data_IF_187189131480
#
_entry.id   IF_187189131480
#
_cell.length_a   1.000
_cell.length_b   1.000
_cell.length_c   1.000
_cell.angle_alpha   90.00
_cell.angle_beta   90.00
_cell.angle_gamma   90.00
#
_symmetry.space_group_name_H-M   'P 1'
#
loop_
_entity.id
_entity.type
_entity.pdbx_description
1 polymer ?
#
# COMPACT_ATOMS: atom_id res chain seq x y z
N UNK A 1 0.44 12.37 -19.82
CA UNK A 1 1.63 12.19 -18.32
C UNK A 1 0.94 10.57 -18.36
N UNK A 2 2.19 10.40 -17.89
CA UNK A 2 2.48 8.89 -17.49
C UNK A 2 1.63 8.15 -16.32
N UNK A 3 1.66 8.67 -15.53
CA UNK A 3 0.65 8.63 -14.29
C UNK A 3 -0.59 8.55 -14.47
N UNK A 4 -1.55 9.29 -15.21
CA UNK A 4 -2.77 9.39 -15.74
C UNK A 4 -3.07 7.90 -16.57
N UNK A 5 -1.82 7.03 -17.14
CA UNK A 5 -2.76 6.12 -18.23
C UNK A 5 -2.32 4.92 -16.76
N UNK A 6 -1.19 5.11 -16.02
CA UNK A 6 -0.92 4.04 -15.07
C UNK A 6 -3.02 4.17 -14.02
N UNK A 7 -3.41 5.03 -13.74
CA UNK A 7 -4.93 5.31 -13.46
C UNK A 7 -5.96 4.43 -13.99
N UNK A 8 -5.70 4.80 -15.20
CA UNK A 8 -6.46 4.42 -16.38
C UNK A 8 -6.78 2.81 -16.70
N UNK A 9 -5.14 2.23 -16.15
CA UNK A 9 -5.21 0.60 -15.97
C UNK A 9 -5.53 -0.20 -15.05
N UNK A 10 -5.34 1.08 -13.68
CA UNK A 10 -5.96 0.18 -12.66
C UNK A 10 -7.59 0.34 -12.49
N UNK A 11 -7.89 1.33 -13.35
CA UNK A 11 -9.67 1.05 -13.02
C UNK A 11 -10.27 0.29 -14.31
N UNK A 12 -9.22 -0.35 -14.66
CA UNK A 12 -9.45 -1.78 -15.86
C UNK A 12 -9.58 -2.16 -14.92
N UNK A 13 -8.71 -2.36 -14.20
CA UNK A 13 -8.34 -3.82 -13.35
C UNK A 13 -9.92 -4.09 -12.63
N UNK A 14 -10.01 -2.64 -11.56
CA UNK A 14 -11.24 -2.75 -10.79
C UNK A 14 -12.69 -3.32 -11.14
N UNK A 15 -12.83 -2.72 -12.35
CA UNK A 15 -13.88 -3.00 -13.44
C UNK A 15 -13.76 -4.52 -13.87
N UNK A 16 -12.71 -5.18 -13.73
CA UNK A 16 -12.60 -6.69 -14.02
C UNK A 16 -12.83 -7.50 -12.64
N UNK A 17 -12.88 -6.52 -11.36
CA UNK A 17 -12.70 -7.10 -9.83
C UNK A 17 -12.04 -7.23 -9.29
N UNK A 18 -10.94 -6.59 -9.45
CA UNK A 18 -9.48 -6.69 -8.52
C UNK A 18 -9.65 -5.78 -7.81
N UNK A 19 -10.02 -6.33 -6.41
CA UNK A 19 -10.33 -5.69 -5.16
C UNK A 19 -8.88 -4.74 -4.51
N UNK A 20 -7.64 -4.98 -4.82
CA UNK A 20 -6.50 -4.60 -4.61
C UNK A 20 -6.11 -3.44 -5.76
N UNK A 21 -6.40 -3.62 -6.59
CA UNK A 21 -6.38 -2.05 -7.84
C UNK A 21 -6.53 -0.85 -7.05
N UNK A 22 -5.91 0.13 -7.43
CA UNK A 22 -5.40 1.47 -7.19
C UNK A 22 -6.30 2.22 -7.40
N UNK A 23 -7.71 2.88 -6.58
CA UNK A 23 -8.53 3.88 -7.00
C UNK A 23 -7.55 5.02 -7.74
N UNK A 24 -8.39 5.67 -8.68
CA UNK A 24 -7.89 6.72 -8.89
C UNK A 24 -7.82 8.24 -8.88
N UNK A 25 -6.89 8.51 -8.33
CA UNK A 25 -6.94 9.86 -7.43
C UNK A 25 -6.26 11.03 -8.54
N UNK A 26 -7.29 11.72 -8.90
CA UNK A 26 -7.04 12.99 -10.34
C UNK A 26 -6.22 14.01 -9.87
N UNK A 27 -6.53 14.78 -8.75
CA UNK A 27 -6.05 15.43 -7.89
C UNK A 27 -4.58 15.85 -7.86
N UNK A 28 -3.84 14.52 -7.70
CA UNK A 28 -2.70 13.45 -7.66
C UNK A 28 -1.59 13.99 -9.05
N UNK A 29 -2.65 13.14 -10.05
CA UNK A 29 -2.47 13.73 -11.20
C UNK A 29 -2.00 15.30 -11.95
N UNK A 30 -2.95 16.04 -11.41
CA UNK A 30 -3.25 17.57 -11.23
C UNK A 30 -1.81 18.12 -11.07
N UNK A 31 -1.33 17.47 -9.79
CA UNK A 31 0.16 17.77 -9.39
C UNK A 31 1.33 17.76 -9.58
N UNK A 32 0.80 16.33 -10.38
CA UNK A 32 2.09 16.27 -10.99
C UNK A 32 2.38 17.02 -12.44
N UNK A 33 0.93 17.26 -13.01
CA UNK A 33 1.09 18.50 -14.02
C UNK A 33 1.64 19.55 -13.84
N UNK A 34 1.38 20.24 -12.80
CA UNK A 34 2.19 21.16 -12.53
C UNK A 34 3.45 21.53 -12.13
N UNK A 35 4.42 20.35 -12.07
CA UNK A 35 5.76 20.19 -11.95
C UNK A 35 6.31 19.43 -10.70
N UNK A 36 6.25 18.22 -10.56
CA UNK A 36 7.00 17.50 -9.59
C UNK A 36 8.12 17.24 -10.02
N UNK A 37 9.06 18.16 -8.98
CA UNK A 37 10.60 18.15 -9.04
C UNK A 37 11.21 16.86 -8.91
N UNK A 38 12.71 16.28 -9.72
CA UNK A 38 13.02 14.72 -9.70
C UNK A 38 12.71 14.68 -8.16
N UNK A 39 12.18 13.47 -7.76
CA UNK A 39 12.24 13.02 -6.35
C UNK A 39 12.70 11.28 -6.45
N UNK A 40 13.08 10.79 -5.07
CA UNK A 40 12.75 9.19 -4.66
C UNK A 40 11.84 9.60 -3.20
N UNK A 41 11.07 8.28 -3.43
CA UNK A 41 10.72 7.93 -2.60
C UNK A 41 11.58 6.51 -1.00
N UNK A 42 11.26 6.34 -0.01
CA UNK A 42 11.88 5.44 0.87
C UNK A 42 10.87 5.24 1.71
N UNK A 43 10.34 3.67 2.60
CA UNK A 43 9.84 3.35 3.60
C UNK A 43 10.31 1.51 3.61
N UNK A 44 9.81 1.61 5.03
CA UNK A 44 10.36 0.51 5.81
C UNK A 44 9.27 0.45 6.23
N UNK A 45 8.93 -1.12 7.47
CA UNK A 45 8.01 -1.45 8.19
C UNK A 45 8.59 -2.30 9.01
N UNK A 46 7.61 -2.98 9.87
CA UNK A 46 7.70 -3.92 11.09
C UNK A 46 8.25 -5.01 10.89
N UNK A 47 8.23 -5.36 9.36
CA UNK A 47 9.49 -6.28 9.46
C UNK A 47 11.03 -6.40 9.46
N UNK A 48 11.54 -5.08 8.97
CA UNK A 48 13.08 -4.23 9.46
C UNK A 48 13.19 -5.13 10.90
N UNK A 49 12.32 -5.07 11.71
CA UNK A 49 12.33 -5.45 13.26
C UNK A 49 12.26 -7.00 13.36
N UNK A 50 11.79 -7.46 12.79
CA UNK A 50 11.12 -8.28 12.86
C UNK A 50 12.23 -9.57 12.29
N UNK A 51 13.13 -8.83 11.37
CA UNK A 51 14.45 -9.47 10.84
C UNK A 51 15.46 -9.62 11.45
N UNK A 52 15.89 -8.03 12.13
CA UNK A 52 16.60 -7.67 13.05
C UNK A 52 16.37 -8.78 14.45
N UNK A 53 15.56 -9.43 14.68
CA UNK A 53 15.13 -9.90 15.93
C UNK A 53 14.81 -11.11 15.75
N UNK A 54 14.90 -11.67 14.44
CA UNK A 54 15.02 -13.10 14.57
C UNK A 54 13.95 -13.63 14.65
N UNK A 55 12.90 -12.56 14.89
CA UNK A 55 11.43 -13.51 15.31
C UNK A 55 10.35 -13.10 14.23
N UNK A 56 9.28 -13.56 14.14
CA UNK A 56 8.15 -13.60 13.30
C UNK A 56 7.42 -12.11 13.48
N UNK A 57 6.78 -11.71 12.63
CA UNK A 57 6.43 -10.45 13.27
C UNK A 57 4.98 -10.23 14.40
N UNK A 58 4.58 -11.47 14.46
CA UNK A 58 3.72 -11.31 15.78
C UNK A 58 4.19 -11.49 16.80
N UNK A 59 5.55 -12.22 17.32
CA UNK A 59 6.42 -11.42 18.35
C UNK A 59 7.00 -10.36 18.64
N UNK A 60 6.71 -9.77 17.86
CA UNK A 60 7.98 -8.12 17.70
C UNK A 60 6.43 -7.16 17.74
N UNK A 61 5.04 -7.77 18.42
CA UNK A 61 4.02 -6.76 18.27
C UNK A 61 3.60 -6.88 19.67
N UNK A 62 3.45 -5.58 20.25
CA UNK A 62 2.86 -5.93 21.66
C UNK A 62 1.64 -6.72 22.23
N UNK A 63 0.92 -6.04 21.17
CA UNK A 63 -1.17 -6.80 21.20
C UNK A 63 -1.08 -7.01 19.77
N UNK A 64 -0.96 -8.00 19.46
CA UNK A 64 -0.99 -8.42 17.75
C UNK A 64 -2.66 -8.73 17.38
N UNK A 65 -3.03 -8.59 16.37
CA UNK A 65 -4.54 -8.69 15.85
C UNK A 65 -4.49 -10.30 16.07
N UNK A 66 -5.66 -11.21 16.92
CA UNK A 66 -5.54 -12.48 16.75
C UNK A 66 -7.11 -12.62 16.69
N UNK A 67 -7.13 -13.90 16.19
CA UNK A 67 -8.75 -15.05 15.79
C UNK A 67 -8.94 -14.61 16.95
N UNK A 68 -10.56 -13.87 17.46
CA UNK A 68 -11.69 -14.17 18.26
C UNK A 68 -11.34 -15.76 19.52
N UNK A 69 -11.84 -15.89 19.99
CA UNK A 69 -11.97 -17.10 20.73
C UNK A 69 -13.69 -17.20 20.45
N UNK A 70 -13.74 -18.66 20.02
CA UNK A 70 -15.08 -19.03 19.55
C UNK A 70 -16.10 -19.37 21.21
N UNK A 71 -17.15 -18.65 21.01
CA UNK A 71 -17.86 -18.73 22.81
C UNK A 71 -18.51 -20.33 22.10
N UNK A 72 -18.22 -21.66 23.20
CA UNK A 72 -18.86 -22.46 23.62
C UNK A 72 -20.34 -22.73 24.07
#
# INVERSE_FOLDING_TARGET
MDQRKRFNLQQELIDRGDNEAMMADWEFVEMLEHGMPPTCGFGFGERLFAFLCNKPVRETTLFPLMKPKKED
#
